data_IF_364624643879
#
_entry.id   IF_364624643879
#
_cell.length_a   1.000
_cell.length_b   1.000
_cell.length_c   1.000
_cell.angle_alpha   90.00
_cell.angle_beta   90.00
_cell.angle_gamma   90.00
#
_symmetry.space_group_name_H-M   'P 1'
#
loop_
_entity.id
_entity.type
_entity.pdbx_description
1 polymer ?
#
# COMPACT_ATOMS: atom_id res chain seq x y z
N UNK A 1 -10.33 33.74 49.68
CA UNK A 1 -9.30 33.74 48.68
C UNK A 1 -9.03 32.07 48.14
N UNK A 2 -9.86 31.93 47.00
CA UNK A 2 -9.27 30.52 46.99
C UNK A 2 -8.49 30.79 45.55
N UNK A 3 -7.68 30.14 45.09
CA UNK A 3 -6.51 29.63 44.68
C UNK A 3 -6.79 28.05 43.87
N UNK A 4 -7.55 27.90 42.46
CA UNK A 4 -7.89 26.70 41.73
C UNK A 4 -6.29 26.17 40.85
N UNK A 5 -6.29 25.00 41.47
CA UNK A 5 -5.35 24.25 40.34
C UNK A 5 -5.75 23.75 38.84
N UNK A 6 -4.85 24.15 38.18
CA UNK A 6 -4.32 24.22 36.45
C UNK A 6 -4.71 22.62 36.58
N UNK A 7 -5.96 22.01 36.32
CA UNK A 7 -6.13 20.94 35.91
C UNK A 7 -5.82 20.66 34.64
N UNK A 8 -4.59 19.71 34.13
CA UNK A 8 -4.63 19.97 32.59
C UNK A 8 -5.30 18.53 32.18
N UNK A 9 -5.92 19.18 31.89
CA UNK A 9 -6.98 17.81 30.86
C UNK A 9 -6.54 17.17 29.91
N UNK A 10 -5.73 16.18 29.82
CA UNK A 10 -5.54 14.86 29.13
C UNK A 10 -6.30 14.59 28.03
N UNK A 11 -6.40 14.98 26.69
CA UNK A 11 -7.92 14.36 25.99
C UNK A 11 -7.78 12.85 25.58
N UNK A 12 -7.64 12.13 26.83
CA UNK A 12 -7.74 10.69 26.11
C UNK A 12 -9.30 10.49 25.19
N UNK A 13 -8.69 10.15 23.93
CA UNK A 13 -8.86 9.76 22.65
C UNK A 13 -9.92 9.03 22.72
N UNK A 14 -11.60 8.37 22.84
CA UNK A 14 -12.25 7.10 23.11
C UNK A 14 -11.66 5.62 22.26
N UNK A 15 -11.41 4.63 22.42
CA UNK A 15 -11.08 3.59 21.54
C UNK A 15 -12.17 3.79 20.33
N UNK A 16 -13.35 4.38 20.76
CA UNK A 16 -14.25 4.54 19.42
C UNK A 16 -13.97 5.27 18.70
N UNK A 17 -13.68 6.74 19.08
CA UNK A 17 -13.06 7.61 18.10
C UNK A 17 -11.97 7.68 17.04
N UNK A 18 -10.57 7.13 17.52
CA UNK A 18 -9.64 6.53 16.59
C UNK A 18 -10.37 5.74 15.27
N UNK A 19 -10.93 4.43 15.41
CA UNK A 19 -11.28 3.68 14.87
C UNK A 19 -12.34 4.16 14.09
N UNK A 20 -13.53 5.15 14.37
CA UNK A 20 -14.05 6.18 13.44
C UNK A 20 -13.81 6.69 12.38
N UNK A 21 -12.43 7.85 13.06
CA UNK A 21 -12.11 8.73 12.01
C UNK A 21 -11.32 7.76 11.39
N UNK A 22 -10.92 6.35 11.42
CA UNK A 22 -10.02 5.75 10.22
C UNK A 22 -10.80 5.54 9.34
N UNK A 23 -11.77 4.91 10.12
CA UNK A 23 -13.03 4.53 8.93
C UNK A 23 -13.35 5.20 8.09
N UNK A 24 -14.08 6.59 8.81
CA UNK A 24 -14.52 8.03 7.85
C UNK A 24 -13.16 8.45 6.72
N UNK A 25 -12.00 8.13 6.95
CA UNK A 25 -11.13 8.65 5.86
C UNK A 25 -11.03 7.52 4.90
N UNK A 26 -11.03 6.22 5.33
CA UNK A 26 -10.80 5.63 4.37
C UNK A 26 -11.88 5.05 3.72
N UNK A 27 -13.04 5.77 3.50
CA UNK A 27 -14.78 6.14 3.08
C UNK A 27 -14.64 7.05 2.14
N UNK A 28 -13.60 8.19 2.57
CA UNK A 28 -13.17 9.53 1.82
C UNK A 28 -11.88 9.00 1.05
N UNK A 29 -11.50 8.20 1.20
CA UNK A 29 -11.01 7.37 -0.08
C UNK A 29 -10.88 6.92 -1.13
N UNK A 30 -12.13 6.25 -1.42
CA UNK A 30 -13.08 5.51 -1.88
C UNK A 30 -13.29 6.37 -3.46
N UNK A 31 -12.90 5.90 -4.56
CA UNK A 31 -13.40 7.01 -5.44
C UNK A 31 -12.49 7.86 -5.97
N UNK A 32 -10.81 7.82 -5.59
CA UNK A 32 -10.27 9.01 -5.43
C UNK A 32 -8.81 8.59 -6.47
N UNK A 33 -8.25 9.13 -6.65
CA UNK A 33 -6.69 8.50 -7.67
C UNK A 33 -5.83 8.14 -6.78
N UNK A 34 -4.86 7.40 -7.30
CA UNK A 34 -4.01 7.06 -6.49
C UNK A 34 -2.62 6.64 -7.40
N UNK A 35 -1.56 7.36 -6.99
CA UNK A 35 -0.61 6.16 -7.87
C UNK A 35 0.31 5.14 -6.84
N UNK A 36 0.28 3.81 -7.89
CA UNK A 36 0.58 2.61 -7.13
C UNK A 36 2.29 2.33 -7.10
N UNK A 37 2.62 3.02 -7.52
CA UNK A 37 4.56 3.38 -6.83
C UNK A 37 4.44 3.75 -5.68
N UNK A 38 3.49 4.35 -4.69
CA UNK A 38 3.44 4.72 -3.48
C UNK A 38 3.01 3.61 -2.28
N UNK A 39 3.55 3.15 -1.35
CA UNK A 39 3.09 3.09 -0.36
C UNK A 39 1.29 2.79 -0.03
N UNK A 40 0.55 1.95 0.86
CA UNK A 40 -0.76 2.00 0.93
C UNK A 40 -1.31 3.08 1.97
N UNK A 41 -0.83 4.07 2.09
CA UNK A 41 -1.29 4.73 3.02
C UNK A 41 -2.10 5.75 2.47
N UNK A 42 -3.14 6.43 3.06
CA UNK A 42 -4.27 7.58 2.75
C UNK A 42 -3.48 8.74 2.54
N UNK A 43 -2.59 9.33 2.97
CA UNK A 43 -1.92 10.26 2.86
C UNK A 43 -1.36 10.57 1.29
N UNK A 44 -1.12 9.43 0.74
CA UNK A 44 -0.67 9.07 -1.03
C UNK A 44 -2.05 9.14 -2.08
N UNK A 45 -2.90 9.27 -1.33
CA UNK A 45 -4.35 9.43 -1.90
C UNK A 45 -4.53 10.54 -2.50
N UNK A 46 -4.74 11.00 -4.33
CA UNK A 46 -4.75 12.24 -4.96
C UNK A 46 -5.85 13.19 -4.65
N UNK A 47 -5.59 14.23 -4.94
CA UNK A 47 -6.55 15.44 -4.39
C UNK A 47 -7.25 15.47 -2.75
N UNK A 48 -8.08 16.22 -2.29
CA UNK A 48 -8.35 16.47 -0.94
C UNK A 48 -9.15 15.17 -0.62
N UNK A 49 -9.18 14.90 0.74
CA UNK A 49 -10.54 14.07 1.17
C UNK A 49 -11.88 14.41 0.28
N UNK A 50 -12.40 13.20 0.10
CA UNK A 50 -13.75 13.45 -0.93
C UNK A 50 -13.90 14.05 -2.31
N UNK A 51 -12.67 14.26 -2.84
CA UNK A 51 -12.45 14.71 -4.21
C UNK A 51 -12.46 13.55 -5.27
N UNK A 52 -13.64 12.67 -5.63
CA UNK A 52 -13.50 11.15 -5.88
C UNK A 52 -13.35 11.78 -7.44
N UNK A 53 -12.71 11.17 -8.26
CA UNK A 53 -12.84 10.91 -9.78
C UNK A 53 -13.81 9.97 -10.09
N UNK A 54 -14.92 9.20 -9.10
CA UNK A 54 -15.57 8.65 -10.10
C UNK A 54 -16.95 9.48 -9.09
N UNK A 55 -17.94 8.77 -10.08
CA UNK A 55 -19.37 9.21 -9.57
C UNK A 55 -19.84 8.15 -8.58
N UNK A 56 -20.47 8.80 -7.37
CA UNK A 56 -21.16 7.62 -6.50
C UNK A 56 -22.12 8.65 -6.39
N UNK A 57 -23.62 8.05 -5.83
CA UNK A 57 -24.76 8.33 -5.50
C UNK A 57 -24.93 9.24 -3.94
N UNK A 58 -24.07 10.04 -3.83
CA UNK A 58 -24.17 11.00 -2.96
C UNK A 58 -25.59 11.88 -2.55
N UNK A 59 -26.61 11.54 -3.45
CA UNK A 59 -27.80 12.42 -2.64
C UNK A 59 -28.75 10.98 -1.72
N UNK A 60 -28.10 9.48 -2.36
CA UNK A 60 -28.23 8.61 -1.25
C UNK A 60 -27.08 8.18 -0.05
N UNK A 61 -27.67 8.54 1.20
CA UNK A 61 -26.55 8.31 1.94
C UNK A 61 -27.65 6.95 3.32
N UNK A 62 -26.56 6.19 3.76
CA UNK A 62 -27.33 5.27 5.07
C UNK A 62 -26.05 5.71 6.16
N UNK A 63 -26.78 4.40 7.30
CA UNK A 63 -25.58 4.78 8.15
C UNK A 63 -25.75 3.40 7.53
N UNK A 64 -23.74 3.25 7.69
CA UNK A 64 -23.14 1.89 7.57
C UNK A 64 -23.27 1.83 9.17
N UNK A 65 -23.36 0.16 9.65
CA UNK A 65 -23.30 -0.09 10.95
C UNK A 65 -21.90 -1.30 10.58
N UNK A 66 -21.46 -1.44 11.23
CA UNK A 66 -20.17 -1.89 11.17
C UNK A 66 -20.14 -2.85 12.73
N UNK A 67 -19.80 -4.16 12.53
CA UNK A 67 -19.37 -4.94 14.15
C UNK A 67 -19.19 -4.07 15.09
N UNK A 68 -19.51 -4.98 16.34
CA UNK A 68 -19.13 -4.11 17.36
C UNK A 68 -19.43 -2.33 18.09
N UNK A 69 -21.18 -2.17 17.34
CA UNK A 69 -21.87 -1.07 17.55
C UNK A 69 -21.01 0.19 16.58
N UNK A 70 -20.01 0.57 16.15
CA UNK A 70 -19.80 1.54 15.16
C UNK A 70 -20.42 1.71 14.02
N UNK A 71 -21.09 2.66 14.43
CA UNK A 71 -21.93 3.18 13.24
C UNK A 71 -21.47 4.62 12.98
N UNK A 72 -21.12 4.29 11.25
CA UNK A 72 -21.05 5.39 10.62
C UNK A 72 -22.16 6.42 9.95
N UNK A 73 -22.45 7.28 9.95
CA UNK A 73 -23.44 8.06 9.33
C UNK A 73 -23.24 8.97 8.10
N UNK A 74 -24.55 8.69 7.13
CA UNK A 74 -23.57 9.23 5.91
C UNK A 74 -23.26 8.71 4.58
N UNK A 75 -23.07 8.03 4.82
CA UNK A 75 -22.34 6.89 3.84
C UNK A 75 -23.01 6.59 2.66
N UNK A 76 -22.48 6.84 1.79
CA UNK A 76 -22.97 6.62 -0.12
C UNK A 76 -23.69 5.16 -0.09
N UNK A 77 -25.04 5.04 -0.80
CA UNK A 77 -25.35 3.82 -0.69
C UNK A 77 -24.46 2.78 -1.84
N UNK A 78 -23.53 3.24 -2.09
CA UNK A 78 -22.71 2.76 -3.68
C UNK A 78 -21.33 2.09 -2.25
N UNK A 79 -21.30 2.46 -1.35
CA UNK A 79 -20.24 1.69 -0.31
C UNK A 79 -20.61 0.59 0.60
N UNK A 80 -19.99 -0.44 0.42
CA UNK A 80 -19.85 -1.71 1.20
C UNK A 80 -19.04 -1.60 2.26
N UNK A 81 -19.39 -2.14 4.09
CA UNK A 81 -18.59 -2.61 4.86
C UNK A 81 -18.64 -4.26 4.92
N UNK A 82 -17.67 -4.18 5.10
CA UNK A 82 -17.50 -5.96 5.78
C UNK A 82 -16.63 -6.32 7.05
N UNK A 83 -16.55 -7.20 7.57
CA UNK A 83 -15.28 -7.61 8.98
C UNK A 83 -14.64 -8.37 8.30
N UNK A 84 -13.41 -8.42 8.61
CA UNK A 84 -11.88 -8.95 8.37
C UNK A 84 -12.33 -10.35 9.34
N UNK A 85 -11.34 -11.53 8.82
CA UNK A 85 -10.79 -12.87 10.20
C UNK A 85 -9.59 -12.54 10.53
N UNK A 86 -9.29 -12.69 11.78
CA UNK A 86 -7.69 -12.57 12.12
C UNK A 86 -7.17 -14.08 11.53
N UNK A 87 -5.79 -13.55 10.83
CA UNK A 87 -4.86 -14.87 10.48
C UNK A 87 -3.89 -14.43 10.39
N UNK A 88 -2.80 -15.75 10.78
CA UNK A 88 -1.40 -15.92 10.26
C UNK A 88 -1.59 -16.46 8.98
N UNK A 89 -0.54 -14.62 8.42
CA UNK A 89 -0.09 -15.37 6.38
C UNK A 89 1.27 -15.74 6.58
N UNK A 90 1.66 -16.95 6.42
CA UNK A 90 3.12 -17.54 5.95
C UNK A 90 3.01 -17.20 4.45
N UNK A 91 3.79 -16.95 3.86
CA UNK A 91 4.16 -16.65 2.23
C UNK A 91 5.57 -17.56 2.02
N UNK A 92 5.03 -19.47 1.08
CA UNK A 92 6.77 -20.06 1.03
C UNK A 92 7.67 -19.37 0.66
N UNK A 93 9.07 -19.58 0.28
CA UNK A 93 9.80 -18.79 -0.05
C UNK A 93 9.78 -18.50 -1.35
N UNK A 94 10.08 -17.85 -1.83
CA UNK A 94 9.70 -17.58 -3.50
C UNK A 94 10.71 -16.74 -4.17
N UNK A 95 10.57 -16.52 -5.39
CA UNK A 95 11.21 -15.48 -6.07
C UNK A 95 10.86 -13.75 -6.17
N UNK A 96 11.58 -13.14 -6.48
CA UNK A 96 11.14 -11.62 -6.38
C UNK A 96 10.06 -11.28 -7.24
N UNK A 97 9.84 -11.84 -8.12
CA UNK A 97 8.93 -11.77 -9.30
C UNK A 97 7.11 -12.58 -8.44
N UNK A 98 7.47 -13.50 -7.98
CA UNK A 98 6.56 -14.37 -7.47
C UNK A 98 6.28 -13.70 -6.13
N UNK A 99 6.60 -13.53 -5.26
CA UNK A 99 6.48 -12.54 -4.08
C UNK A 99 6.01 -10.74 -4.70
N UNK A 100 6.11 -10.37 -5.84
CA UNK A 100 5.68 -9.39 -6.20
C UNK A 100 4.35 -9.31 -7.46
N UNK A 101 4.22 -10.59 -7.92
CA UNK A 101 2.41 -10.64 -8.22
C UNK A 101 1.68 -10.80 -6.97
N UNK A 102 2.35 -11.98 -5.85
CA UNK A 102 1.44 -12.25 -4.37
C UNK A 102 0.90 -10.66 -3.95
N UNK A 103 1.78 -9.66 -3.85
CA UNK A 103 1.60 -8.43 -3.54
C UNK A 103 0.19 -7.40 -4.39
N UNK A 104 0.72 -7.75 -5.96
CA UNK A 104 -0.35 -7.13 -6.64
C UNK A 104 -1.99 -8.08 -6.35
N UNK A 105 -1.68 -8.83 -6.66
CA UNK A 105 -3.10 -9.82 -6.64
C UNK A 105 -4.00 -9.33 -5.56
N UNK A 106 -3.30 -8.85 -4.23
CA UNK A 106 -3.55 -8.89 -3.10
C UNK A 106 -4.49 -7.48 -2.48
N UNK A 107 -4.33 -6.59 -4.01
CA UNK A 107 -4.40 -5.26 -4.48
C UNK A 107 -5.51 -5.10 -5.44
N UNK A 108 -5.41 -6.17 -5.98
CA UNK A 108 -6.44 -6.37 -7.68
C UNK A 108 -5.84 -6.06 -8.23
N UNK A 109 -4.61 -5.70 -8.44
CA UNK A 109 -4.33 -5.79 -10.18
C UNK A 109 -3.32 -6.96 -10.34
N UNK A 110 -3.48 -7.14 -12.01
CA UNK A 110 -2.81 -8.31 -12.55
C UNK A 110 -1.53 -7.69 -13.21
N UNK A 111 -0.46 -8.94 -13.12
CA UNK A 111 0.44 -8.63 -14.21
C UNK A 111 1.89 -8.78 -12.91
N UNK A 112 2.73 -8.47 -13.45
CA UNK A 112 4.57 -8.54 -12.56
C UNK A 112 5.34 -7.55 -12.01
N UNK A 113 4.48 -6.23 -12.32
CA UNK A 113 5.05 -4.86 -11.69
C UNK A 113 4.77 -4.60 -10.74
N UNK A 114 6.29 -4.68 -9.67
CA UNK A 114 5.68 -4.35 -8.64
C UNK A 114 5.15 -3.11 -8.07
N UNK A 115 4.57 -3.49 -6.78
CA UNK A 115 3.76 -1.92 -6.41
C UNK A 115 5.06 -1.07 -5.52
N UNK A 116 4.51 -0.23 -5.45
CA UNK A 116 5.40 0.81 -4.36
C UNK A 116 5.32 0.19 -2.94
N UNK A 117 4.11 -0.35 -2.71
CA UNK A 117 3.84 -1.28 -1.33
C UNK A 117 4.11 -2.06 -0.99
N UNK A 118 5.15 -3.06 -2.10
CA UNK A 118 6.12 -4.49 -2.15
C UNK A 118 7.21 -3.81 -1.85
N UNK A 119 7.34 -2.84 -2.77
CA UNK A 119 9.21 -1.88 -2.35
C UNK A 119 9.46 -1.32 -1.47
N UNK A 120 8.11 -0.88 -0.57
CA UNK A 120 8.34 -0.15 1.33
C UNK A 120 8.56 -1.56 2.01
N UNK A 121 8.13 -2.51 1.71
CA UNK A 121 7.34 -3.77 2.86
C UNK A 121 9.38 -4.24 2.76
N UNK A 122 9.49 -4.45 1.63
CA UNK A 122 11.03 -5.46 1.94
C UNK A 122 12.44 -4.46 1.43
N UNK A 123 12.33 -2.90 1.96
CA UNK A 123 13.29 -2.06 1.40
C UNK A 123 13.85 -2.20 0.33
N UNK A 124 13.24 -1.94 -0.96
CA UNK A 124 13.81 -1.87 -2.07
C UNK A 124 13.31 -0.25 -2.46
N UNK A 125 15.04 -0.09 -3.19
CA UNK A 125 15.17 1.19 -3.29
C UNK A 125 15.63 1.50 -4.71
N UNK A 126 16.09 0.27 -5.54
CA UNK A 126 16.78 0.47 -6.78
C UNK A 126 15.90 0.18 -7.81
N UNK A 127 16.23 0.08 -9.38
CA UNK A 127 15.68 -0.46 -10.22
C UNK A 127 14.95 -2.22 -9.76
N UNK A 128 13.96 -2.21 -10.45
CA UNK A 128 13.58 -3.75 -10.66
C UNK A 128 14.52 -4.71 -10.42
N UNK A 129 15.32 -4.00 -11.99
CA UNK A 129 16.12 -5.06 -12.49
C UNK A 129 17.47 -5.60 -11.25
N UNK A 130 18.04 -4.31 -10.91
CA UNK A 130 18.53 -4.54 -9.98
C UNK A 130 18.62 -5.14 -8.56
N UNK A 131 17.40 -4.78 -8.09
CA UNK A 131 16.80 -5.46 -7.15
C UNK A 131 15.99 -6.62 -6.91
N UNK A 132 15.47 -7.70 -8.43
CA UNK A 132 15.30 -8.73 -8.56
C UNK A 132 17.09 -9.29 -8.67
N UNK A 133 18.27 -9.24 -9.19
CA UNK A 133 19.32 -9.28 -9.38
C UNK A 133 19.95 -9.77 -8.24
N UNK A 134 19.95 -8.76 -7.35
CA UNK A 134 20.35 -9.09 -6.06
C UNK A 134 20.05 -9.60 -4.80
N UNK A 135 18.17 -10.05 -5.18
CA UNK A 135 17.32 -11.28 -4.60
C UNK A 135 17.49 -12.04 -4.82
N UNK A 136 18.07 -13.50 -4.17
CA UNK A 136 18.04 -14.99 -4.23
C UNK A 136 16.58 -15.22 -4.22
N UNK A 137 16.12 -14.87 -3.23
CA UNK A 137 14.98 -14.70 -2.41
C UNK A 137 13.99 -14.40 -1.45
N UNK A 138 12.34 -14.38 -1.71
CA UNK A 138 11.87 -13.81 -0.29
C UNK A 138 11.21 -15.02 0.49
N UNK A 139 10.58 -13.99 1.33
CA UNK A 139 9.72 -15.13 2.66
C UNK A 139 8.74 -14.04 3.18
N UNK A 140 7.60 -14.10 3.64
CA UNK A 140 7.09 -13.72 4.44
C UNK A 140 6.16 -14.17 5.64
N UNK A 141 6.30 -13.77 6.81
CA UNK A 141 5.30 -13.92 8.07
C UNK A 141 4.68 -13.10 8.82
N UNK A 142 3.50 -13.56 8.67
CA UNK A 142 2.66 -12.10 9.63
C UNK A 142 1.33 -12.32 9.84
N UNK A 143 0.97 -11.81 11.06
CA UNK A 143 -0.47 -11.61 11.51
C UNK A 143 -1.11 -10.18 11.36
N UNK A 144 -2.13 -10.53 11.04
CA UNK A 144 -2.99 -9.61 10.47
C UNK A 144 -4.80 -10.00 10.78
N UNK A 145 -4.99 -8.67 11.74
CA UNK A 145 -6.26 -8.02 12.16
C UNK A 145 -7.10 -7.35 11.32
N UNK A 146 -7.36 -7.64 9.96
CA UNK A 146 -8.55 -6.84 9.52
C UNK A 146 -9.80 -6.39 10.31
N UNK A 147 -10.44 -5.71 10.98
CA UNK A 147 -11.26 -5.49 11.76
C UNK A 147 -12.42 -4.81 10.51
N UNK A 148 -12.06 -4.01 9.69
CA UNK A 148 -12.86 -3.96 8.82
C UNK A 148 -12.49 -3.48 7.10
N UNK A 149 -13.28 -3.95 6.44
CA UNK A 149 -13.61 -3.16 4.87
C UNK A 149 -13.96 -2.43 4.41
N UNK A 150 -14.06 -1.48 3.91
CA UNK A 150 -14.74 -0.65 3.59
C UNK A 150 -14.44 -0.69 1.35
N UNK A 151 -15.56 -1.26 0.95
CA UNK A 151 -15.34 -1.26 -0.76
C UNK A 151 -16.05 -0.44 -1.62
N UNK A 152 -15.86 -0.10 -2.94
CA UNK A 152 -16.89 0.46 -3.40
C UNK A 152 -18.12 -0.70 -4.34
N UNK A 153 -19.59 -0.66 -3.78
CA UNK A 153 -20.11 -1.96 -4.00
C UNK A 153 -20.13 -2.33 -5.98
N UNK A 154 -20.42 -0.82 -6.56
CA UNK A 154 -20.44 -0.99 -7.83
C UNK A 154 -19.26 -1.60 -8.17
N UNK A 155 -19.68 -2.43 -9.56
CA UNK A 155 -18.71 -2.86 -10.42
C UNK A 155 -18.52 -1.57 -11.96
N UNK A 156 -18.94 -1.23 -12.13
CA UNK A 156 -19.32 -0.65 -13.25
C UNK A 156 -19.46 1.26 -12.97
N UNK A 157 -17.88 1.31 -12.41
CA UNK A 157 -17.73 2.69 -11.86
C UNK A 157 -17.59 3.86 -13.22
N UNK A 158 -17.80 5.32 -12.92
CA UNK A 158 -18.40 5.92 -14.22
C UNK A 158 -17.31 7.39 -13.57
N UNK A 159 -16.67 7.52 -14.46
CA UNK A 159 -15.63 8.83 -14.37
C UNK A 159 -16.24 10.09 -14.14
N UNK A 160 -16.31 11.06 -13.32
CA UNK A 160 -16.64 12.22 -13.36
C UNK A 160 -16.17 12.97 -15.28
N UNK A 161 -17.14 13.51 -15.53
CA UNK A 161 -16.72 14.01 -17.17
C UNK A 161 -15.84 15.23 -17.36
N UNK A 162 -15.20 15.90 -15.86
CA UNK A 162 -14.04 16.83 -16.14
C UNK A 162 -13.00 16.21 -15.92
N UNK A 163 -12.67 14.66 -15.30
CA UNK A 163 -11.83 13.74 -15.78
C UNK A 163 -11.69 13.24 -17.05
N UNK A 164 -12.77 12.55 -17.91
CA UNK A 164 -12.73 12.95 -18.91
C UNK A 164 -12.26 13.66 -20.06
N UNK A 165 -12.17 14.99 -19.74
CA UNK A 165 -11.64 16.07 -20.42
C UNK A 165 -10.48 16.67 -20.09
N UNK A 166 -10.15 16.00 -19.04
CA UNK A 166 -8.45 16.22 -18.83
C UNK A 166 -7.77 15.36 -19.46
N UNK A 167 -7.89 13.72 -20.18
CA UNK A 167 -7.30 13.34 -21.04
C UNK A 167 -6.64 14.30 -21.80
N UNK A 168 -5.52 13.85 -22.12
CA UNK A 168 -4.49 14.26 -23.28
C UNK A 168 -5.11 13.70 -24.64
N UNK A 169 -5.72 15.19 -25.58
CA UNK A 169 -5.58 14.33 -27.16
C UNK A 169 -4.59 14.04 -27.95
N UNK A 170 -3.20 14.24 -27.79
CA UNK A 170 -2.15 14.19 -28.18
C UNK A 170 -1.10 13.22 -27.23
N UNK A 171 0.41 12.72 -27.79
CA UNK A 171 1.14 12.70 -27.15
C UNK A 171 1.99 13.69 -26.65
N UNK A 172 1.39 14.64 -25.74
CA UNK A 172 2.06 15.51 -25.11
C UNK A 172 2.78 15.24 -23.66
N UNK A 173 4.01 15.26 -24.07
CA UNK A 173 4.54 14.16 -22.31
C UNK A 173 4.56 15.33 -21.39
N UNK A 174 4.40 16.24 -21.35
CA UNK A 174 4.35 17.36 -20.41
C UNK A 174 2.84 17.26 -19.33
N UNK A 175 1.54 17.43 -20.40
CA UNK A 175 0.14 16.83 -19.76
C UNK A 175 0.31 15.80 -19.24
N UNK A 176 0.87 14.72 -20.38
CA UNK A 176 0.72 13.14 -19.73
C UNK A 176 0.99 13.23 -18.60
N UNK A 177 2.46 13.76 -18.18
CA UNK A 177 2.42 13.62 -16.38
C UNK A 177 1.92 14.18 -15.78
N UNK A 178 1.49 15.82 -16.15
CA UNK A 178 0.29 16.40 -15.32
C UNK A 178 -0.91 15.86 -14.69
N UNK A 179 -1.51 14.85 -16.08
CA UNK A 179 -2.61 14.02 -15.40
C UNK A 179 -2.28 12.82 -14.33
N UNK A 180 -1.46 12.00 -14.36
CA UNK A 180 -0.77 11.09 -13.52
C UNK A 180 -0.35 11.54 -11.97
N UNK A 181 0.19 12.84 -12.00
CA UNK A 181 0.66 13.85 -10.67
C UNK A 181 -0.83 14.06 -10.30
N UNK A 182 -1.36 14.91 -10.86
CA UNK A 182 -3.44 15.07 -10.36
C UNK A 182 -4.07 14.47 -10.36
N UNK A 183 -4.07 13.11 -10.50
CA UNK A 183 -5.44 11.95 -11.07
C UNK A 183 -4.64 10.58 -10.63
N UNK A 184 -3.36 10.46 -10.75
CA UNK A 184 -2.83 9.35 -10.19
C UNK A 184 -2.78 8.38 -11.34
N UNK A 185 -2.70 6.59 -11.52
CA UNK A 185 -2.53 5.64 -12.37
C UNK A 185 -3.52 4.82 -12.11
N UNK A 186 -3.89 4.71 -10.72
CA UNK A 186 -5.08 3.84 -10.22
C UNK A 186 -6.31 4.47 -9.46
N UNK A 187 -6.96 3.84 -9.53
CA UNK A 187 -8.36 4.31 -8.39
C UNK A 187 -8.88 3.07 -7.01
N UNK A 188 -8.73 4.33 -5.90
CA UNK A 188 -9.19 3.44 -4.96
C UNK A 188 -10.32 2.29 -5.18
N UNK A 189 -10.28 1.18 -4.82
CA UNK A 189 -11.77 0.56 -4.75
C UNK A 189 -12.15 -0.08 -3.32
N UNK A 190 -11.08 -0.27 -2.97
CA UNK A 190 -11.57 -0.80 -1.30
C UNK A 190 -10.30 -0.12 -0.19
N UNK A 191 -10.51 -0.09 0.93
CA UNK A 191 -9.54 -0.15 2.30
C UNK A 191 -10.05 -1.05 3.28
N UNK A 192 -9.03 -1.75 3.49
CA UNK A 192 -8.87 -2.47 5.21
C UNK A 192 -7.81 -1.77 5.99
N UNK A 193 -9.43 -1.19 7.11
CA UNK A 193 -8.71 -0.93 8.08
C UNK A 193 -8.59 -1.60 9.17
N UNK A 194 -7.63 -1.97 9.99
CA UNK A 194 -7.03 -2.55 11.48
C UNK A 194 -5.70 -3.06 11.38
N UNK A 195 -4.86 -3.90 12.09
CA UNK A 195 -3.86 -4.09 12.19
C UNK A 195 -2.98 -4.92 11.71
N UNK A 196 -1.63 -4.81 11.14
CA UNK A 196 -0.84 -5.85 10.87
C UNK A 196 0.60 -6.21 11.53
N UNK A 197 1.15 -6.79 11.62
CA UNK A 197 2.51 -7.27 12.14
C UNK A 197 3.32 -8.35 11.45
N UNK A 198 4.06 -7.52 10.74
CA UNK A 198 4.31 -8.65 9.19
C UNK A 198 6.14 -8.91 9.49
N UNK A 199 7.09 -10.38 9.20
CA UNK A 199 8.03 -10.23 9.02
C UNK A 199 8.72 -10.26 7.60
N UNK A 200 9.30 -9.47 7.07
CA UNK A 200 9.85 -9.62 5.48
C UNK A 200 11.87 -10.31 5.75
N UNK A 201 11.52 -11.12 5.31
CA UNK A 201 12.51 -11.48 4.68
C UNK A 201 13.30 -11.52 3.39
N UNK A 202 14.70 -11.44 3.20
CA UNK A 202 15.14 -10.60 1.92
C UNK A 202 16.52 -11.52 2.14
N UNK A 203 16.38 -12.86 1.22
CA UNK A 203 17.82 -13.32 0.77
C UNK A 203 18.25 -12.78 -0.33
N UNK A 204 19.77 -12.48 0.11
CA UNK A 204 20.65 -11.83 -0.76
C UNK A 204 21.07 -12.77 -1.88
N UNK A 205 21.55 -11.99 -2.97
CA UNK A 205 21.89 -13.27 -3.99
C UNK A 205 23.27 -14.00 -3.74
N UNK A 206 24.42 -13.52 -2.86
CA UNK A 206 25.28 -14.19 -2.27
C UNK A 206 24.73 -15.19 -1.16
N UNK A 207 23.97 -14.97 -0.14
CA UNK A 207 23.47 -15.88 0.60
C UNK A 207 24.06 -17.41 0.55
N UNK A 208 24.70 -18.18 0.92
CA UNK A 208 25.19 -19.51 0.89
C UNK A 208 23.77 -20.45 1.22
N UNK A 209 22.97 -19.98 2.41
CA UNK A 209 22.04 -20.77 2.60
C UNK A 209 20.55 -21.30 1.40
N UNK A 210 20.37 -22.74 2.18
CA UNK A 210 19.50 -23.27 1.53
C UNK A 210 17.47 -22.82 1.54
N UNK A 211 16.89 -23.15 0.57
CA UNK A 211 15.52 -22.89 0.67
C UNK A 211 14.68 -23.28 2.07
N UNK A 212 15.25 -24.83 2.60
CA UNK A 212 14.57 -25.14 3.34
C UNK A 212 15.57 -24.51 4.93
N UNK A 213 16.38 -23.73 4.90
CA UNK A 213 17.29 -22.77 6.06
C UNK A 213 16.39 -21.70 5.98
N UNK A 214 15.56 -20.95 5.08
CA UNK A 214 15.03 -19.76 5.11
C UNK A 214 13.36 -20.14 5.63
N UNK A 215 13.10 -21.32 5.27
CA UNK A 215 11.75 -22.01 5.59
C UNK A 215 11.49 -21.90 7.33
N UNK A 216 12.60 -22.82 7.84
CA UNK A 216 12.78 -23.06 8.74
C UNK A 216 12.94 -21.73 9.91
N UNK A 217 13.62 -20.69 9.39
CA UNK A 217 13.82 -19.75 9.81
C UNK A 217 12.39 -18.86 10.13
N UNK A 218 11.49 -18.60 8.44
CA UNK A 218 10.47 -18.24 8.44
C UNK A 218 9.49 -18.34 9.83
N UNK A 219 9.29 -19.97 9.83
CA UNK A 219 8.79 -20.46 10.72
C UNK A 219 9.09 -20.44 12.10
N UNK A 220 10.49 -20.24 12.64
CA UNK A 220 10.93 -20.43 14.52
C UNK A 220 10.68 -19.16 14.40
N UNK A 221 10.90 -17.88 13.81
CA UNK A 221 10.46 -16.40 13.89
C UNK A 221 9.45 -16.10 13.62
N UNK A 222 8.27 -16.95 13.17
CA UNK A 222 6.97 -16.66 12.98
C UNK A 222 6.12 -17.34 14.75
N UNK A 223 6.61 -18.26 14.80
CA UNK A 223 6.22 -18.96 16.24
C UNK A 223 6.58 -18.80 17.04
N UNK A 224 7.80 -17.75 17.64
CA UNK A 224 8.42 -16.79 18.36
C UNK A 224 7.34 -15.90 18.79
N UNK A 225 7.33 -14.90 17.18
CA UNK A 225 6.78 -13.99 17.36
C UNK A 225 4.90 -13.96 17.47
N UNK A 226 4.43 -14.81 16.99
CA UNK A 226 3.06 -14.39 16.94
C UNK A 226 2.37 -15.98 17.54
N UNK A 227 2.86 -16.79 18.25
CA UNK A 227 2.64 -17.73 19.39
C UNK A 227 3.08 -17.69 20.63
N UNK A 228 2.15 -18.07 21.59
CA UNK A 228 2.39 -18.08 23.04
C UNK A 228 3.14 -19.32 23.38
N UNK A 229 4.22 -19.05 23.09
CA UNK A 229 5.21 -20.27 23.72
C UNK A 229 5.46 -20.42 25.05
N UNK A 230 5.11 -20.37 25.92
CA UNK A 230 5.13 -20.70 27.24
C UNK A 230 6.26 -21.52 27.71
N UNK A 231 7.36 -20.73 28.15
CA UNK A 231 8.80 -21.22 28.72
C UNK A 231 9.71 -21.54 27.14
N UNK A 232 10.99 -20.77 27.22
CA UNK A 232 12.30 -21.35 26.76
C UNK A 232 11.88 -22.43 25.97
N UNK A 233 12.39 -21.98 24.14
CA UNK A 233 12.62 -22.75 23.44
C UNK A 233 14.08 -21.81 22.78
N UNK A 234 15.10 -22.24 22.68
CA UNK A 234 16.69 -22.09 22.75
C UNK A 234 17.07 -21.85 21.49
N UNK A 235 16.43 -20.83 20.56
CA UNK A 235 16.74 -20.03 19.10
C UNK A 235 17.04 -18.87 19.43
N UNK A 236 18.44 -18.68 20.46
CA UNK A 236 19.36 -17.55 20.23
C UNK A 236 18.97 -16.44 19.08
N UNK A 237 18.70 -15.42 19.02
CA UNK A 237 19.20 -14.58 17.55
C UNK A 237 19.64 -15.10 16.92
N UNK A 238 19.60 -15.98 15.80
CA UNK A 238 20.17 -16.62 15.14
C UNK A 238 21.15 -15.41 13.58
N UNK A 239 22.28 -16.09 13.95
CA UNK A 239 23.52 -14.85 13.75
C UNK A 239 23.26 -15.14 11.79
N UNK A 240 21.96 -14.69 11.35
CA UNK A 240 21.74 -14.74 9.78
C UNK A 240 22.58 -13.35 9.15
N UNK A 241 22.88 -12.14 10.12
CA UNK A 241 23.59 -10.97 9.81
C UNK A 241 24.23 -11.40 9.05
N UNK A 242 25.50 -12.36 9.69
CA UNK A 242 26.41 -13.04 8.94
C UNK A 242 26.11 -13.98 7.71
N UNK A 243 24.87 -14.01 7.24
CA UNK A 243 24.78 -14.76 5.97
C UNK A 243 23.83 -14.53 4.97
N UNK A 244 23.98 -13.17 5.10
CA UNK A 244 23.37 -11.99 3.86
C UNK A 244 21.60 -11.96 3.75
N UNK A 245 21.28 -12.50 4.65
CA UNK A 245 19.70 -12.54 5.01
C UNK A 245 19.40 -10.51 5.90
N UNK A 246 18.78 -10.24 5.00
CA UNK A 246 17.85 -9.24 5.57
C UNK A 246 16.32 -9.57 6.43
N UNK A 247 16.72 -9.21 7.63
CA UNK A 247 15.32 -9.01 8.36
C UNK A 247 14.51 -7.64 8.36
N UNK A 248 13.48 -7.86 8.21
CA UNK A 248 12.70 -6.59 8.05
C UNK A 248 11.28 -6.41 8.34
N UNK A 249 10.99 -5.73 10.09
CA UNK A 249 9.62 -5.83 10.89
C UNK A 249 8.73 -4.75 10.72
N UNK A 250 7.66 -4.79 10.01
CA UNK A 250 6.82 -3.80 9.70
C UNK A 250 5.27 -4.27 10.87
N UNK A 251 5.16 -3.23 11.28
CA UNK A 251 3.89 -3.11 12.28
C UNK A 251 2.77 -1.81 11.62
N UNK A 252 1.84 -2.10 11.12
CA UNK A 252 0.62 -0.92 11.47
C UNK A 252 -0.53 -0.87 12.12
N UNK A 253 -0.65 -0.52 12.77
CA UNK A 253 -1.84 -0.18 13.59
C UNK A 253 -1.89 -0.95 15.20
N UNK A 254 -2.21 -0.75 16.25
CA UNK A 254 -2.25 -0.96 17.18
C UNK A 254 -1.03 -0.29 17.78
N UNK A 255 -0.48 -0.52 19.37
CA UNK A 255 0.50 0.09 20.09
C UNK A 255 2.11 -0.45 19.51
N UNK A 256 3.07 0.31 18.83
CA UNK A 256 4.23 -0.32 18.45
C UNK A 256 5.00 -0.73 19.49
N UNK A 257 4.69 -0.09 20.65
CA UNK A 257 5.52 -0.41 21.62
C UNK A 257 5.32 -1.93 22.69
N UNK A 258 3.59 -2.27 22.84
CA UNK A 258 3.39 -3.75 23.08
C UNK A 258 4.05 -4.55 22.52
N UNK A 259 4.88 -5.78 22.75
CA UNK A 259 5.31 -6.88 22.10
C UNK A 259 4.78 -8.35 22.58
N UNK A 260 3.71 -8.48 23.47
CA UNK A 260 2.61 -9.26 23.28
C UNK A 260 1.88 -9.70 22.30
N UNK A 261 2.23 -10.49 20.98
CA UNK A 261 1.18 -10.64 20.15
C UNK A 261 -0.75 -10.22 20.44
N UNK A 262 -0.63 -10.90 21.44
CA UNK A 262 -2.27 -10.92 21.75
C UNK A 262 -2.61 -9.78 22.53
N UNK A 263 -2.03 -9.17 23.27
CA UNK A 263 -2.21 -7.57 23.84
C UNK A 263 -2.18 -6.83 22.95
N UNK A 264 -1.24 -6.75 21.74
CA UNK A 264 -1.36 -5.86 20.73
C UNK A 264 -2.29 -6.15 19.80
N UNK A 265 -2.51 -7.36 19.91
CA UNK A 265 -4.18 -7.61 19.26
C UNK A 265 -5.23 -6.73 19.75
N UNK A 266 -5.47 -6.61 21.04
CA UNK A 266 -6.32 -5.79 21.95
C UNK A 266 -5.50 -4.67 21.88
N UNK A 267 -4.53 -3.36 21.29
CA UNK A 267 -4.74 -1.93 21.11
C UNK A 267 -5.07 -1.75 19.85
N UNK A 268 -5.24 -3.20 18.77
CA UNK A 268 -5.50 -2.99 17.73
C UNK A 268 -6.89 -2.37 17.28
N UNK A 269 -7.79 -2.03 17.56
CA UNK A 269 -9.41 -1.33 18.41
C UNK A 269 -9.19 -0.65 18.20
N UNK A 270 -8.02 0.32 19.27
CA UNK A 270 -7.69 1.38 19.77
C UNK A 270 -6.94 2.56 18.72
N UNK A 271 -6.40 2.04 17.77
CA UNK A 271 -5.16 2.59 17.13
C UNK A 271 -5.35 1.96 16.02
N UNK A 272 -6.11 1.43 14.85
CA UNK A 272 -6.50 1.67 14.01
C UNK A 272 -6.21 1.98 12.76
N UNK A 273 -5.08 1.47 11.38
CA UNK A 273 -4.85 1.94 10.54
C UNK A 273 -4.99 1.35 9.32
N UNK A 274 -4.50 1.64 7.80
CA UNK A 274 -4.89 1.10 6.87
C UNK A 274 -4.05 0.49 6.51
N UNK A 275 -4.36 -1.27 6.38
CA UNK A 275 -2.93 -2.48 6.23
C UNK A 275 -3.40 -3.05 5.00
N UNK A 276 -4.20 -2.77 4.14
CA UNK A 276 -4.70 -3.25 2.82
C UNK A 276 -5.63 -2.09 1.97
N UNK A 277 -5.49 -2.29 0.40
CA UNK A 277 -6.12 -1.47 -0.58
C UNK A 277 -6.18 -2.24 -1.68
N UNK A 278 -7.64 -2.16 -2.16
CA UNK A 278 -7.25 -2.54 -3.51
C UNK A 278 -7.61 -1.32 -4.67
N UNK A 279 -7.43 -1.47 -5.86
CA UNK A 279 -7.41 -0.28 -6.71
C UNK A 279 -8.07 -0.94 -8.15
N UNK A 280 -8.08 0.07 -9.37
CA UNK A 280 -8.72 -0.24 -10.21
C UNK A 280 -8.25 0.56 -11.53
N UNK A 281 -7.19 0.24 -12.76
CA UNK A 281 -6.40 1.57 -13.26
C UNK A 281 -7.63 1.97 -14.01
N UNK A 282 -6.82 3.58 -14.13
CA UNK A 282 -8.32 4.51 -14.53
C UNK A 282 -8.43 4.97 -15.80
N UNK A 283 -7.07 3.80 -16.59
CA UNK A 283 -7.60 4.04 -18.40
C UNK A 283 -8.61 2.93 -18.21
N UNK A 284 -9.09 2.15 -17.39
CA UNK A 284 -9.87 0.99 -17.70
C UNK A 284 -11.60 1.81 -18.15
N UNK A 285 -11.75 2.79 -17.24
CA UNK A 285 -12.80 3.89 -17.18
C UNK A 285 -12.73 4.73 -17.94
N UNK A 286 -11.68 4.81 -18.72
CA UNK A 286 -11.73 5.97 -19.74
C UNK A 286 -11.88 5.56 -20.98
N UNK A 287 -12.66 4.16 -21.52
CA UNK A 287 -13.28 3.74 -22.75
C UNK A 287 -14.52 4.28 -23.84
N UNK A 288 -13.58 4.58 -24.59
CA UNK A 288 -14.16 5.55 -25.68
C UNK A 288 -13.80 7.37 -25.93
N UNK A 289 -12.55 7.50 -24.26
CA UNK A 289 -12.12 8.74 -24.56
C UNK A 289 -11.28 9.45 -25.60
N UNK A 290 -10.99 10.31 -26.30
CA UNK A 290 -10.14 10.51 -27.08
C UNK A 290 -8.66 10.45 -26.33
N UNK A 291 -7.49 10.20 -26.80
CA UNK A 291 -6.43 9.87 -26.13
C UNK A 291 -6.05 9.14 -25.34
N UNK A 292 -7.19 8.44 -24.67
CA UNK A 292 -6.72 6.98 -23.73
C UNK A 292 -5.58 6.33 -24.59
N UNK A 293 -5.14 6.35 -25.21
CA UNK A 293 -4.24 5.04 -26.10
C UNK A 293 -2.80 5.72 -25.53
N UNK A 294 -2.71 7.04 -25.76
CA UNK A 294 -1.56 7.99 -24.95
C UNK A 294 -1.30 7.81 -23.60
N UNK A 295 -2.26 7.97 -22.99
CA UNK A 295 -2.17 8.17 -21.29
C UNK A 295 -2.07 6.59 -21.17
N UNK A 296 -2.77 5.19 -21.82
CA UNK A 296 -2.44 4.25 -21.66
C UNK A 296 -1.21 3.66 -21.41
N UNK A 297 -0.50 4.45 -22.32
CA UNK A 297 1.42 4.42 -23.08
C UNK A 297 2.16 5.02 -21.76
N UNK A 298 1.12 6.49 -21.43
CA UNK A 298 2.07 6.77 -20.53
C UNK A 298 2.10 6.61 -19.26
N UNK A 299 0.76 5.72 -18.58
CA UNK A 299 1.20 4.97 -17.21
C UNK A 299 2.06 3.55 -17.89
N UNK A 300 2.30 3.07 -18.31
CA UNK A 300 2.72 1.76 -18.42
C UNK A 300 4.34 2.47 -18.73
N UNK A 301 4.75 3.54 -19.48
CA UNK A 301 5.97 3.70 -19.20
C UNK A 301 6.62 4.31 -17.66
N UNK A 302 5.41 5.09 -17.46
CA UNK A 302 5.56 5.66 -16.21
C UNK A 302 5.63 4.73 -14.45
N UNK A 303 5.12 3.36 -14.69
CA UNK A 303 5.09 2.78 -13.74
C UNK A 303 6.30 2.01 -14.20
N UNK A 304 6.64 1.68 -15.12
CA UNK A 304 7.78 0.47 -15.99
C UNK A 304 9.27 1.63 -15.66
N UNK A 305 9.23 3.05 -15.79
CA UNK A 305 10.39 4.04 -15.31
C UNK A 305 10.40 4.16 -13.73
N UNK A 306 9.34 3.88 -13.06
CA UNK A 306 10.06 4.23 -11.60
C UNK A 306 10.54 3.01 -10.88
N UNK A 307 10.15 1.85 -11.56
CA UNK A 307 10.67 0.35 -11.18
C UNK A 307 11.33 0.73 -12.04
N UNK A 308 11.87 0.96 -13.09
CA UNK A 308 13.88 0.63 -13.98
C UNK A 308 14.92 1.36 -13.49
N UNK A 309 14.34 2.80 -13.43
CA UNK A 309 15.80 3.49 -13.22
C UNK A 309 17.06 3.02 -12.12
N UNK A 310 18.08 3.27 -12.13
CA UNK A 310 19.34 3.10 -11.81
C UNK A 310 19.57 4.19 -10.76
N UNK A 311 18.86 4.73 -10.26
CA UNK A 311 19.66 6.23 -9.42
C UNK A 311 19.32 5.95 -7.96
N UNK A 312 20.46 6.36 -7.30
CA UNK A 312 20.72 6.38 -5.71
C UNK A 312 20.19 8.11 -5.26
N UNK A 313 19.01 8.16 -4.78
CA UNK A 313 19.22 9.45 -4.45
C UNK A 313 19.66 9.36 -2.79
N UNK A 314 20.90 10.16 -2.79
CA UNK A 314 21.71 10.99 -1.29
C UNK A 314 21.05 12.25 -1.10
N UNK A 315 20.72 11.84 0.08
CA UNK A 315 19.78 12.73 1.48
C UNK A 315 18.56 13.61 0.74
N UNK A 316 17.72 13.11 1.92
CA UNK A 316 16.54 14.05 2.24
C UNK A 316 16.26 14.99 1.31
N UNK A 317 14.52 14.66 0.79
CA UNK A 317 13.96 15.87 -0.04
C UNK A 317 13.61 15.38 -1.42
N UNK A 318 13.37 14.64 -1.38
CA UNK A 318 13.02 14.81 -3.12
C UNK A 318 11.98 13.70 -4.07
N UNK A 319 11.05 13.17 -2.93
CA UNK A 319 10.01 12.19 -4.02
C UNK A 319 9.58 12.71 -5.35
N UNK A 320 9.41 14.07 -5.16
CA UNK A 320 9.32 15.05 -6.04
C UNK A 320 10.31 15.30 -6.84
N UNK A 321 11.42 15.26 -6.74
CA UNK A 321 12.53 14.91 -7.74
C UNK A 321 12.10 13.72 -8.62
N UNK A 322 12.44 12.59 -8.27
CA UNK A 322 12.45 11.27 -9.10
C UNK A 322 10.70 11.44 -9.24
N UNK A 323 9.84 12.24 -9.31
CA UNK A 323 8.30 12.15 -9.64
C UNK A 323 8.90 13.28 -11.14
N UNK A 324 9.28 14.24 -10.88
CA UNK A 324 9.81 15.26 -12.54
C UNK A 324 10.48 14.53 -13.04
N UNK A 325 11.94 13.64 -12.95
CA UNK A 325 13.33 12.72 -13.67
C UNK A 325 12.56 12.07 -13.67
N UNK A 326 11.66 10.97 -13.60
CA UNK A 326 10.91 9.88 -14.92
C UNK A 326 10.03 10.54 -15.80
N UNK A 327 9.55 11.53 -15.09
CA UNK A 327 8.75 12.65 -16.05
C UNK A 327 9.74 13.18 -17.40
N UNK A 328 10.70 14.02 -16.43
CA UNK A 328 11.42 14.29 -17.27
C UNK A 328 12.25 13.44 -18.81
N UNK A 329 12.77 12.63 -17.96
CA UNK A 329 13.67 11.11 -19.07
C UNK A 329 12.39 10.20 -19.72
N UNK A 330 11.50 10.09 -19.14
CA UNK A 330 10.50 9.84 -20.41
C UNK A 330 9.84 10.25 -21.13
N UNK A 331 9.37 11.48 -20.62
CA UNK A 331 8.55 12.34 -21.65
C UNK A 331 9.14 13.37 -22.22
N UNK A 332 10.36 13.74 -21.50
CA UNK A 332 11.11 15.15 -22.54
C UNK A 332 12.04 15.04 -23.41
N UNK A 333 13.23 13.72 -23.51
CA UNK A 333 14.27 12.94 -23.89
C UNK A 333 13.45 11.88 -24.95
N UNK A 334 12.48 11.72 -24.85
CA UNK A 334 11.97 10.70 -25.81
C UNK A 334 12.41 11.18 -27.66
N UNK A 335 13.04 11.95 -27.86
CA UNK A 335 13.73 11.94 -29.19
C UNK A 335 14.59 11.15 -29.28
N UNK A 336 15.55 10.83 -28.25
CA UNK A 336 17.00 10.20 -28.33
C UNK A 336 16.81 8.67 -27.83
N UNK A 337 16.09 7.67 -27.90
CA UNK A 337 16.16 6.56 -27.64
C UNK A 337 15.51 5.65 -28.98
N UNK A 338 15.55 5.78 -30.09
CA UNK A 338 16.05 5.25 -31.21
C UNK A 338 17.73 5.35 -30.91
N UNK A 339 18.17 4.82 -30.27
CA UNK A 339 19.68 3.81 -30.34
C UNK A 339 20.05 2.95 -29.51
N UNK A 340 19.36 2.05 -28.90
CA UNK A 340 19.56 0.96 -28.55
C UNK A 340 20.45 0.14 -30.31
N UNK A 341 21.33 0.66 -30.81
CA UNK A 341 22.43 0.03 -31.99
C UNK A 341 22.71 -1.91 -31.46
N UNK A 342 22.36 -2.08 -32.13
CA UNK A 342 22.71 -4.08 -32.41
C UNK A 342 23.90 -4.49 -31.23
#
# INVERSE_FOLDING_TARGET
MENPGTTTGGLSCSSSDALTTTLYNSIQALGRGFDVTSDIRLLYCKGAPGSRLVQLDGDHTRKLYVSDGVVLPNVPTDIEGSTGKRSIARLPVCSFHEMAEFFNEKCGISGHIPLGSFNAMFNFTGSRQVDAAATKSLAMVGYFIPLYEVKLAKLNLVLHEEIKRAVPYSWDPASLASFIENYGTHIVTSATVGGRDVVYIRQHQSSSLSVSDIENYVKDIGDHRFMDSTGESSAGPLKYKDKDVTVIFRRRGGDDLEQSPDRWAETVRLAPDVINMTFTPIVSLLEGVPGIKHLARAIDLYLECKFSNNYIPSNSSSEVVVHLQCIHHVFFQGISLVKCHF
#
